data_IF_106705260349
#
_entry.id   IF_106705260349
#
_cell.length_a   1.000
_cell.length_b   1.000
_cell.length_c   1.000
_cell.angle_alpha   90.00
_cell.angle_beta   90.00
_cell.angle_gamma   90.00
#
_symmetry.space_group_name_H-M   'P 1'
#
loop_
_entity.id
_entity.type
_entity.pdbx_description
1 polymer ?
#
# COMPACT_ATOMS: atom_id res chain seq x y z
N UNK A 1 -17.93 -15.23 20.70
CA UNK A 1 -17.39 -13.73 20.63
C UNK A 1 -18.53 -13.31 19.99
N UNK A 2 -18.69 -11.62 20.24
CA UNK A 2 -19.47 -11.09 20.07
C UNK A 2 -18.87 -9.39 20.27
N UNK A 3 -18.67 -8.31 18.76
CA UNK A 3 -18.59 -7.20 18.66
C UNK A 3 -18.98 -6.25 19.74
N UNK A 4 -18.62 -5.50 20.70
CA UNK A 4 -19.31 -5.01 21.78
C UNK A 4 -19.39 -3.31 21.20
N UNK A 5 -17.99 -2.95 21.21
CA UNK A 5 -17.48 -2.01 20.84
C UNK A 5 -16.93 -1.67 19.79
N UNK A 6 -16.59 -0.36 19.20
CA UNK A 6 -15.93 -0.06 18.43
C UNK A 6 -15.08 1.48 18.47
N UNK A 7 -13.90 1.37 18.60
CA UNK A 7 -12.92 2.95 19.02
C UNK A 7 -12.61 3.42 17.83
N UNK A 8 -12.08 3.89 17.96
CA UNK A 8 -11.92 5.56 16.96
C UNK A 8 -10.47 6.60 16.82
N UNK A 9 -9.83 6.93 17.00
CA UNK A 9 -8.41 8.01 17.68
C UNK A 9 -7.59 8.60 16.00
N UNK A 10 -7.70 9.80 16.15
CA UNK A 10 -7.13 10.59 15.35
C UNK A 10 -5.42 10.73 15.86
N UNK A 11 -4.64 10.20 14.46
CA UNK A 11 -3.10 10.47 14.97
C UNK A 11 -2.55 11.20 14.13
N UNK A 12 -1.28 12.11 13.89
CA UNK A 12 -0.42 12.52 13.96
C UNK A 12 1.26 11.95 13.60
N UNK A 13 1.43 11.19 12.37
CA UNK A 13 2.89 10.88 12.54
C UNK A 13 3.68 11.82 11.98
N UNK A 14 4.55 13.13 12.71
CA UNK A 14 5.40 13.92 11.82
C UNK A 14 6.59 13.09 11.13
N UNK A 15 6.55 13.50 9.76
CA UNK A 15 7.72 12.76 8.54
C UNK A 15 9.63 13.40 8.95
N UNK A 16 10.56 12.68 9.80
CA UNK A 16 11.62 13.19 9.31
C UNK A 16 11.86 14.22 8.23
N UNK A 17 11.93 14.02 6.70
CA UNK A 17 12.13 15.06 5.81
C UNK A 17 10.80 14.98 5.43
N UNK A 18 10.01 16.07 4.65
CA UNK A 18 9.14 16.48 3.94
C UNK A 18 9.46 15.29 2.69
N UNK A 19 8.18 14.74 2.31
CA UNK A 19 8.06 14.13 0.88
C UNK A 19 7.75 14.89 -0.23
N UNK A 20 8.27 14.91 -1.66
CA UNK A 20 7.97 15.59 -2.52
C UNK A 20 8.32 14.45 -3.94
N UNK A 21 6.63 14.90 -4.17
CA UNK A 21 6.60 13.75 -5.47
C UNK A 21 6.05 14.66 -6.31
N UNK A 22 5.46 13.99 -7.92
CA UNK A 22 5.73 15.21 -9.32
C UNK A 22 4.00 15.74 -8.36
N UNK A 23 3.46 15.36 -7.64
CA UNK A 23 1.94 16.13 -7.74
C UNK A 23 1.15 16.24 -5.96
N UNK A 24 2.54 15.87 -4.99
CA UNK A 24 2.45 15.97 -3.42
C UNK A 24 3.57 16.82 -3.18
N UNK A 25 3.30 17.26 -1.88
CA UNK A 25 4.35 17.86 -0.50
C UNK A 25 3.49 17.47 0.46
N UNK A 26 4.02 16.64 1.38
CA UNK A 26 4.04 15.66 2.37
C UNK A 26 4.71 16.56 3.79
N UNK A 27 4.28 16.77 4.80
CA UNK A 27 5.06 16.95 5.88
C UNK A 27 5.15 16.25 7.27
N UNK A 28 3.62 15.50 7.29
CA UNK A 28 2.89 14.39 7.98
C UNK A 28 2.42 13.42 7.34
N UNK A 29 1.98 12.60 7.51
CA UNK A 29 1.21 11.40 7.69
C UNK A 29 -0.30 11.24 9.17
N UNK A 30 -1.79 11.52 8.92
CA UNK A 30 -2.42 11.43 10.06
C UNK A 30 -3.05 10.02 8.97
N UNK A 31 -3.28 9.65 10.62
CA UNK A 31 -3.99 8.15 10.83
C UNK A 31 -5.75 8.38 11.48
N UNK A 32 -6.17 7.70 11.41
CA UNK A 32 -7.63 7.09 12.08
C UNK A 32 -7.70 5.44 12.45
N UNK A 33 -6.75 5.08 13.83
CA UNK A 33 -7.12 4.11 14.19
C UNK A 33 -8.31 3.79 14.51
N UNK A 34 -8.91 2.36 14.28
CA UNK A 34 -9.77 1.40 14.30
C UNK A 34 -9.41 0.19 15.27
N UNK A 35 -10.22 0.42 16.47
CA UNK A 35 -10.05 -0.88 17.63
C UNK A 35 -11.15 -1.43 17.87
N UNK A 36 -11.43 -2.46 17.18
CA UNK A 36 -12.81 -3.56 17.71
C UNK A 36 -12.85 -4.15 18.25
N UNK A 37 -13.58 -4.23 19.52
CA UNK A 37 -13.37 -4.68 21.16
C UNK A 37 -14.83 -5.97 20.76
N UNK A 38 -14.61 -6.91 22.00
CA UNK A 38 -14.87 -8.01 21.86
C UNK A 38 -15.98 -8.22 23.33
N UNK A 39 -16.61 -9.12 23.55
CA UNK A 39 -16.78 -9.96 25.00
C UNK A 39 -16.07 -10.79 25.17
N UNK A 40 -14.82 -11.02 25.03
CA UNK A 40 -13.69 -12.18 24.98
C UNK A 40 -12.58 -11.24 25.49
N UNK A 41 -12.54 -10.38 24.88
CA UNK A 41 -11.25 -9.39 25.67
C UNK A 41 -10.28 -9.34 24.01
N UNK A 42 -10.76 -9.90 23.47
CA UNK A 42 -9.32 -9.64 22.03
C UNK A 42 -10.16 -8.46 21.40
N UNK A 43 -9.33 -7.50 20.73
CA UNK A 43 -9.22 -6.26 20.03
C UNK A 43 -8.74 -6.32 18.70
N UNK A 44 -9.53 -6.51 17.68
CA UNK A 44 -9.14 -6.13 16.12
C UNK A 44 -8.46 -4.79 15.96
N UNK A 45 -7.37 -4.46 15.74
CA UNK A 45 -6.54 -3.04 14.95
C UNK A 45 -6.74 -3.13 13.60
N UNK A 46 -6.10 -1.89 13.43
CA UNK A 46 -6.23 -1.26 12.01
C UNK A 46 -6.13 0.13 11.66
N UNK A 47 -5.55 0.53 10.91
CA UNK A 47 -6.13 2.20 11.05
C UNK A 47 -5.91 2.44 9.18
N UNK A 48 -6.66 3.79 8.50
CA UNK A 48 -6.57 4.20 7.41
C UNK A 48 -5.82 5.40 7.82
N UNK A 49 -5.25 6.16 6.45
CA UNK A 49 -4.22 7.55 6.26
C UNK A 49 -4.73 7.99 5.37
N UNK A 50 -3.99 9.75 5.69
CA UNK A 50 -4.18 10.80 4.80
C UNK A 50 -2.88 11.48 5.04
N UNK A 51 -2.52 12.18 3.79
CA UNK A 51 -0.95 12.72 3.70
C UNK A 51 -1.64 14.46 4.44
N UNK A 52 -0.81 14.62 5.07
CA UNK A 52 -0.72 15.95 5.94
C UNK A 52 -1.86 15.81 7.17
N UNK A 53 -2.18 14.69 7.20
CA UNK A 53 -3.64 14.81 8.20
C UNK A 53 -4.69 15.21 7.85
N UNK A 54 -4.85 15.89 6.15
CA UNK A 54 -6.09 15.99 5.34
C UNK A 54 -7.58 15.45 6.10
N UNK A 55 -8.56 15.51 6.22
CA UNK A 55 -9.83 15.23 6.19
C UNK A 55 -9.88 14.17 7.37
N UNK A 56 -9.00 13.52 7.91
CA UNK A 56 -9.46 12.61 9.20
C UNK A 56 -10.70 12.50 9.60
N UNK A 57 -11.14 13.51 9.65
CA UNK A 57 -12.38 13.72 10.47
C UNK A 57 -13.57 13.38 9.67
N UNK A 58 -13.31 13.26 8.29
CA UNK A 58 -14.45 12.96 7.63
C UNK A 58 -13.81 11.31 7.03
N UNK A 59 -12.78 10.81 7.58
CA UNK A 59 -12.55 9.62 7.28
C UNK A 59 -13.21 8.73 9.02
N UNK A 60 -13.09 9.64 9.82
CA UNK A 60 -13.70 8.82 11.36
C UNK A 60 -15.36 9.11 11.50
N UNK A 61 -15.81 10.11 10.70
CA UNK A 61 -16.99 10.62 10.71
C UNK A 61 -17.54 9.25 10.17
N UNK A 62 -17.02 8.76 8.63
CA UNK A 62 -17.80 7.55 7.91
C UNK A 62 -17.58 6.14 8.66
N UNK A 63 -15.86 5.71 9.15
CA UNK A 63 -15.98 4.75 9.95
C UNK A 63 -17.07 4.72 11.06
N UNK A 64 -17.17 5.34 11.86
CA UNK A 64 -18.21 5.50 13.11
C UNK A 64 -19.53 5.29 12.23
N UNK A 65 -20.29 5.96 11.54
CA UNK A 65 -21.50 5.69 10.82
C UNK A 65 -21.77 3.92 10.33
N UNK A 66 -20.74 3.56 10.13
CA UNK A 66 -20.50 1.96 9.92
C UNK A 66 -20.85 1.39 10.84
N UNK A 67 -20.62 1.60 12.05
CA UNK A 67 -20.50 0.75 13.15
C UNK A 67 -21.96 0.38 13.69
N UNK A 68 -22.75 0.72 13.21
CA UNK A 68 -23.90 0.22 13.14
C UNK A 68 -24.45 -1.34 12.91
N UNK A 69 -23.41 -1.89 11.86
CA UNK A 69 -23.70 -3.06 11.27
C UNK A 69 -22.75 -4.24 11.83
N UNK A 70 -21.98 -3.30 12.96
CA UNK A 70 -20.53 -4.21 13.79
C UNK A 70 -21.99 -4.34 15.06
N UNK A 71 -21.68 -3.79 16.13
CA UNK A 71 -22.10 -3.90 17.10
C UNK A 71 -22.98 -5.06 17.25
N UNK A 72 -22.72 -6.01 18.57
CA UNK A 72 -23.44 -7.20 18.30
C UNK A 72 -23.74 -8.60 17.72
N UNK A 73 -22.79 -7.93 16.55
CA UNK A 73 -22.30 -9.40 15.86
C UNK A 73 -21.48 -10.10 15.77
N UNK A 74 -21.39 -11.60 15.41
CA UNK A 74 -20.09 -11.95 15.25
C UNK A 74 -19.07 -11.49 14.40
N UNK A 75 -17.84 -11.54 14.39
CA UNK A 75 -16.85 -11.03 13.55
C UNK A 75 -16.52 -12.02 12.73
N UNK A 76 -16.74 -13.52 12.77
CA UNK A 76 -16.46 -14.65 12.10
C UNK A 76 -17.75 -14.24 10.74
N UNK A 77 -18.63 -13.43 10.65
CA UNK A 77 -19.29 -13.37 9.25
C UNK A 77 -18.74 -12.11 8.82
N UNK A 78 -17.37 -11.55 8.85
CA UNK A 78 -16.98 -10.53 8.25
C UNK A 78 -17.14 -10.33 6.60
N UNK A 79 -17.79 -10.83 5.65
CA UNK A 79 -18.20 -11.02 4.62
C UNK A 79 -19.49 -10.85 4.44
N UNK A 80 -20.43 -10.95 5.54
CA UNK A 80 -21.56 -10.98 5.72
C UNK A 80 -21.57 -9.21 6.17
N UNK A 81 -20.65 -8.71 7.22
CA UNK A 81 -20.57 -7.09 7.29
C UNK A 81 -20.32 -6.66 6.25
N UNK A 82 -19.22 -6.79 5.62
CA UNK A 82 -18.56 -6.50 4.22
C UNK A 82 -20.21 -5.93 3.63
N UNK A 83 -20.58 -6.73 3.17
CA UNK A 83 -21.50 -6.77 2.10
C UNK A 83 -22.77 -5.93 2.64
N UNK A 84 -23.23 -5.45 3.73
CA UNK A 84 -24.07 -4.80 4.54
C UNK A 84 -23.59 -3.39 4.19
N UNK A 85 -22.43 -3.50 5.07
CA UNK A 85 -21.27 -1.74 4.53
C UNK A 85 -21.45 -1.34 3.11
N UNK A 86 -21.17 -2.14 2.05
CA UNK A 86 -20.98 -2.07 0.64
C UNK A 86 -22.79 -1.53 0.56
N UNK A 87 -23.29 -2.30 0.78
CA UNK A 87 -25.05 -2.07 0.59
C UNK A 87 -25.17 -0.63 1.10
N UNK A 88 -24.99 -0.57 1.57
CA UNK A 88 -25.88 0.52 2.78
C UNK A 88 -24.34 2.19 2.32
N UNK A 89 -23.40 2.25 1.76
CA UNK A 89 -22.62 3.25 1.18
C UNK A 89 -22.92 3.29 -0.66
N UNK A 90 -23.89 2.57 -1.05
CA UNK A 90 -24.47 2.55 -2.36
C UNK A 90 -25.09 4.19 -2.50
N UNK A 91 -25.74 4.83 -1.71
CA UNK A 91 -26.39 5.92 -2.34
C UNK A 91 -25.31 6.94 -1.93
N UNK A 92 -24.06 6.76 -1.37
CA UNK A 92 -23.13 7.90 -1.60
C UNK A 92 -21.79 7.90 -2.34
N UNK A 93 -21.83 6.52 -3.34
CA UNK A 93 -21.14 5.66 -3.76
C UNK A 93 -20.14 5.15 -3.41
N UNK A 94 -19.76 4.21 -4.23
CA UNK A 94 -18.73 3.03 -3.54
C UNK A 94 -17.49 3.51 -4.26
N UNK A 95 -16.46 4.70 -3.54
CA UNK A 95 -15.41 5.19 -3.94
C UNK A 95 -14.96 5.87 -3.00
N UNK A 96 -13.36 6.09 -2.67
CA UNK A 96 -13.13 6.80 -1.99
C UNK A 96 -13.64 6.83 -0.24
N UNK A 97 -13.69 7.87 0.27
CA UNK A 97 -13.53 7.56 1.77
C UNK A 97 -14.64 6.76 2.28
N UNK A 98 -15.92 5.89 1.32
CA UNK A 98 -16.78 5.16 2.09
C UNK A 98 -15.99 3.88 1.96
N UNK A 99 -15.04 3.52 0.49
CA UNK A 99 -14.61 1.96 0.62
C UNK A 99 -12.94 2.22 1.42
N UNK A 100 -13.09 3.49 2.17
CA UNK A 100 -11.86 3.14 2.91
C UNK A 100 -12.06 3.08 4.29
N UNK A 101 -13.23 3.35 4.68
CA UNK A 101 -13.85 3.52 5.75
C UNK A 101 -13.97 1.84 6.11
N UNK A 102 -15.08 1.26 5.01
CA UNK A 102 -15.05 -0.40 4.83
C UNK A 102 -13.66 -1.06 5.23
N UNK A 103 -12.58 -1.04 4.59
CA UNK A 103 -11.23 -1.46 4.67
C UNK A 103 -10.61 -0.83 5.74
N UNK A 104 -11.36 -0.02 6.36
CA UNK A 104 -10.36 0.09 8.15
C UNK A 104 -10.98 -1.07 9.02
N UNK A 105 -12.19 -0.81 8.67
CA UNK A 105 -12.89 -1.97 9.30
C UNK A 105 -12.83 -3.84 9.12
N UNK A 106 -12.68 -4.12 7.74
CA UNK A 106 -12.69 -5.09 7.45
C UNK A 106 -11.30 -5.90 7.94
N UNK A 107 -9.80 -4.87 7.65
CA UNK A 107 -9.31 -5.74 8.05
C UNK A 107 -8.71 -5.52 9.47
N UNK A 108 -9.32 -4.79 10.68
CA UNK A 108 -9.28 -5.12 11.51
C UNK A 108 -10.64 -6.25 12.13
N UNK A 109 -11.59 -6.25 11.62
CA UNK A 109 -11.92 -8.03 11.42
C UNK A 109 -11.06 -9.06 11.08
N UNK A 110 -10.42 -9.17 10.19
CA UNK A 110 -9.02 -9.92 9.59
C UNK A 110 -8.53 -10.37 10.84
N UNK A 111 -7.75 -9.01 11.68
CA UNK A 111 -6.84 -9.24 12.29
C UNK A 111 -7.53 -9.61 13.91
N UNK A 112 -8.80 -9.13 14.07
CA UNK A 112 -9.31 -10.05 15.44
C UNK A 112 -10.21 -11.92 15.09
N UNK A 113 -9.92 -12.18 13.45
CA UNK A 113 -10.17 -13.45 13.60
C UNK A 113 -8.93 -14.79 13.53
N UNK A 114 -7.88 -13.56 13.26
CA UNK A 114 -6.28 -14.55 12.65
C UNK A 114 -5.93 -14.48 14.56
N UNK A 115 -6.37 -13.32 15.35
CA UNK A 115 -6.46 -13.20 17.13
C UNK A 115 -6.66 -14.65 18.00
N UNK A 116 -8.19 -14.71 17.49
CA UNK A 116 -9.15 -15.39 17.63
C UNK A 116 -8.77 -17.31 17.81
N UNK A 117 -8.30 -16.70 16.04
CA UNK A 117 -7.59 -18.37 15.91
C UNK A 117 -6.49 -18.79 16.28
N UNK A 118 -5.66 -17.35 17.24
CA UNK A 118 -4.48 -18.21 17.48
C UNK A 118 -3.17 -17.95 16.13
N UNK A 119 -3.49 -17.52 15.00
CA UNK A 119 -2.39 -18.03 13.73
C UNK A 119 -2.40 -16.55 13.22
N UNK A 120 -1.64 -16.20 12.59
CA UNK A 120 -0.96 -15.18 11.21
C UNK A 120 -1.76 -15.34 10.41
N UNK A 121 -2.59 -14.26 10.27
CA UNK A 121 -3.12 -14.33 9.13
C UNK A 121 -2.90 -14.39 7.47
N UNK A 122 -1.41 -14.63 6.76
CA UNK A 122 -1.10 -15.25 5.93
C UNK A 122 -1.10 -16.62 5.89
N UNK A 123 -0.97 -17.25 7.18
CA UNK A 123 -1.28 -18.71 7.49
C UNK A 123 -2.80 -19.35 7.21
N UNK A 124 -3.72 -18.31 8.09
CA UNK A 124 -5.15 -18.67 8.31
C UNK A 124 -5.66 -18.59 7.07
N UNK A 125 -4.86 -17.73 5.53
CA UNK A 125 -5.38 -17.45 4.26
C UNK A 125 -5.02 -18.35 3.35
N UNK A 126 -4.08 -19.29 3.91
CA UNK A 126 -3.20 -20.41 3.21
C UNK A 126 -1.82 -19.64 2.60
N UNK A 127 -0.85 -20.06 3.17
CA UNK A 127 0.03 -20.04 3.26
C UNK A 127 1.40 -20.16 2.07
N UNK A 128 1.88 -19.29 1.31
CA UNK A 128 2.60 -20.13 -0.17
C UNK A 128 3.95 -19.83 0.47
N UNK A 129 3.98 -18.93 1.07
CA UNK A 129 6.01 -18.56 1.80
C UNK A 129 6.05 -17.95 2.81
N UNK A 130 7.33 -17.76 3.28
CA UNK A 130 7.36 -17.21 5.02
C UNK A 130 8.41 -16.16 5.01
N UNK A 131 8.65 -16.01 3.53
CA UNK A 131 9.32 -14.73 3.12
C UNK A 131 9.01 -14.04 1.69
N UNK A 132 8.82 -12.53 1.54
CA UNK A 132 8.57 -11.62 0.26
C UNK A 132 9.49 -10.62 0.11
N UNK A 133 9.70 -10.60 -1.32
CA UNK A 133 10.33 -9.83 -1.29
C UNK A 133 9.92 -8.30 -1.20
N UNK A 134 10.96 -7.26 -0.97
CA UNK A 134 10.38 -6.23 -0.66
C UNK A 134 11.59 -5.07 -1.32
N UNK A 135 10.91 -3.76 -1.71
CA UNK A 135 11.72 -2.47 -1.99
C UNK A 135 11.53 -1.44 -1.08
N UNK A 136 12.39 -0.80 -0.72
CA UNK A 136 12.70 0.59 -0.45
C UNK A 136 11.94 1.66 -1.35
N UNK A 137 10.89 2.60 -0.53
CA UNK A 137 9.88 3.64 -0.79
C UNK A 137 9.59 4.78 0.00
N UNK A 138 10.78 4.72 0.80
CA UNK A 138 11.04 6.01 1.99
C UNK A 138 11.90 6.93 1.67
N UNK A 139 11.90 7.10 0.49
CA UNK A 139 13.42 7.94 -0.21
C UNK A 139 13.41 8.27 -1.57
N UNK A 140 14.63 8.48 -1.83
CA UNK A 140 14.96 8.50 -3.53
C UNK A 140 14.03 9.55 -4.13
N UNK A 141 13.25 10.89 -3.71
CA UNK A 141 12.25 11.69 -3.49
C UNK A 141 12.58 12.72 -4.69
N UNK A 142 11.68 13.21 -5.53
CA UNK A 142 11.80 14.33 -6.47
C UNK A 142 12.84 15.03 -6.16
N UNK A 143 12.80 15.34 -5.14
CA UNK A 143 13.41 16.82 -4.45
C UNK A 143 15.11 16.73 -4.22
N UNK A 144 15.63 15.28 -3.94
CA UNK A 144 16.84 15.21 -3.48
C UNK A 144 17.72 15.22 -4.49
N UNK A 145 19.05 15.42 -4.84
CA UNK A 145 19.65 16.01 -5.46
C UNK A 145 20.54 14.59 -5.50
N UNK A 146 21.08 14.37 -6.86
CA UNK A 146 22.05 13.47 -7.03
C UNK A 146 23.09 12.95 -5.81
N UNK A 147 23.31 13.74 -4.84
CA UNK A 147 24.89 12.94 -4.17
C UNK A 147 23.68 12.26 -2.84
N UNK A 148 22.48 13.19 -2.57
CA UNK A 148 21.07 12.70 -1.94
C UNK A 148 20.90 11.41 -1.98
N UNK A 149 20.64 11.07 -3.51
CA UNK A 149 19.62 9.45 -3.76
C UNK A 149 21.32 8.96 -4.21
N UNK A 150 22.07 9.24 -3.88
CA UNK A 150 23.29 7.87 -3.95
C UNK A 150 23.75 7.62 -2.53
N UNK A 151 23.80 8.80 -1.63
CA UNK A 151 23.62 8.11 -0.16
C UNK A 151 22.24 7.27 0.71
N UNK A 152 21.22 7.88 0.48
CA UNK A 152 20.03 7.14 0.34
C UNK A 152 19.78 5.71 -0.20
N UNK A 153 20.22 5.52 -1.45
CA UNK A 153 20.56 4.70 -1.92
C UNK A 153 21.48 3.50 -1.03
N UNK A 154 22.78 3.80 -0.46
CA UNK A 154 23.43 3.22 0.45
C UNK A 154 22.71 2.88 1.67
N UNK A 155 22.25 3.71 2.08
CA UNK A 155 21.38 3.40 3.63
C UNK A 155 20.66 2.46 3.65
N UNK A 156 19.76 2.18 2.32
CA UNK A 156 18.43 1.29 1.81
C UNK A 156 19.61 -0.39 1.80
N UNK A 157 20.85 -0.18 1.53
CA UNK A 157 21.24 -1.34 1.08
C UNK A 157 22.17 -1.81 2.18
N UNK A 158 22.38 -1.20 3.04
CA UNK A 158 23.12 -1.23 4.70
C UNK A 158 21.54 -1.69 5.66
N UNK A 159 20.47 -1.51 5.13
CA UNK A 159 19.60 -1.71 6.01
C UNK A 159 19.10 -3.09 5.19
N UNK A 160 19.31 -3.80 4.38
CA UNK A 160 19.29 -5.36 3.76
C UNK A 160 18.52 -4.89 2.77
N UNK A 161 17.62 -3.92 2.17
CA UNK A 161 17.17 -3.82 0.94
C UNK A 161 17.95 -4.35 -0.36
N UNK A 162 17.06 -5.11 -1.45
CA UNK A 162 18.30 -5.00 -2.70
C UNK A 162 17.20 -4.67 -4.16
N UNK A 163 16.02 -3.80 -3.51
CA UNK A 163 15.31 -2.85 -4.71
C UNK A 163 14.89 -2.04 -3.71
N UNK A 164 14.77 -0.52 -4.33
CA UNK A 164 14.46 0.81 -4.30
C UNK A 164 13.97 1.30 -5.32
N UNK A 165 12.87 2.28 -4.69
CA UNK A 165 12.34 3.18 -6.06
C UNK A 165 12.59 4.30 -6.41
N UNK A 166 12.42 5.14 -7.30
CA UNK A 166 13.24 6.45 -8.11
C UNK A 166 12.02 6.86 -8.35
N UNK A 167 11.77 8.31 -7.54
CA UNK A 167 11.12 8.92 -8.12
C UNK A 167 10.81 10.15 -9.30
N UNK A 168 10.48 9.52 -10.39
CA UNK A 168 10.37 10.27 -11.35
C UNK A 168 9.41 11.46 -11.73
N UNK A 169 9.61 12.74 -12.64
CA UNK A 169 8.63 13.49 -13.27
C UNK A 169 9.21 15.19 -13.10
N UNK A 170 10.34 15.10 -13.00
CA UNK A 170 11.02 16.65 -13.18
C UNK A 170 10.45 17.47 -14.63
N UNK A 171 10.64 18.71 -13.96
CA UNK A 171 10.22 19.43 -15.47
C UNK A 171 10.78 18.91 -16.58
N UNK A 172 11.82 18.78 -16.55
CA UNK A 172 13.39 18.37 -17.25
C UNK A 172 13.18 17.28 -17.35
N UNK A 173 12.89 16.15 -18.30
CA UNK A 173 13.17 14.80 -18.42
C UNK A 173 14.52 14.46 -18.71
N UNK A 174 15.57 14.80 -19.29
CA UNK A 174 17.12 14.77 -19.28
C UNK A 174 17.17 14.91 -17.39
N UNK A 175 16.61 15.63 -16.52
CA UNK A 175 16.84 15.25 -15.71
C UNK A 175 17.13 13.94 -14.48
N UNK A 176 15.44 13.74 -15.30
CA UNK A 176 15.42 11.69 -14.64
C UNK A 176 16.32 11.13 -14.81
N UNK A 177 16.52 11.15 -16.13
CA UNK A 177 17.64 10.07 -16.98
C UNK A 177 19.01 10.10 -16.40
N UNK A 178 19.16 11.74 -16.09
CA UNK A 178 20.66 11.86 -15.33
C UNK A 178 20.52 10.69 -13.42
N UNK A 179 19.34 11.21 -13.27
CA UNK A 179 19.10 10.69 -11.55
C UNK A 179 19.30 9.26 -12.15
N UNK A 180 18.56 8.86 -12.48
CA UNK A 180 18.19 7.03 -12.65
C UNK A 180 19.77 6.39 -12.97
N UNK A 181 20.68 7.41 -13.93
CA UNK A 181 21.90 6.87 -14.56
C UNK A 181 22.96 6.40 -13.49
N UNK A 182 22.89 7.73 -12.61
CA UNK A 182 24.01 8.14 -11.55
C UNK A 182 22.96 7.10 -10.36
N UNK A 183 22.52 7.00 -10.30
CA UNK A 183 21.58 5.71 -9.42
C UNK A 183 22.58 4.67 -9.66
N UNK A 184 22.24 3.88 -10.79
CA UNK A 184 22.52 2.84 -11.52
C UNK A 184 24.06 2.63 -11.38
N UNK A 185 24.67 3.58 -11.83
CA UNK A 185 26.07 3.23 -11.49
C UNK A 185 26.69 2.93 -10.11
N UNK A 186 25.98 3.88 -9.13
CA UNK A 186 26.18 4.26 -7.81
C UNK A 186 25.60 2.77 -7.02
N UNK A 187 25.00 1.96 -7.76
CA UNK A 187 24.31 0.63 -6.66
C UNK A 187 24.66 -0.16 -7.18
N UNK A 188 25.24 -0.57 -8.74
CA UNK A 188 25.51 -1.68 -9.67
C UNK A 188 24.33 -2.60 -10.15
N UNK A 189 24.61 -3.60 -11.31
CA UNK A 189 23.38 -4.58 -11.46
C UNK A 189 22.97 -5.30 -10.50
N UNK A 190 23.11 -5.72 -9.37
CA UNK A 190 22.83 -6.56 -8.48
C UNK A 190 21.50 -5.54 -7.92
N UNK A 191 21.40 -4.60 -7.72
CA UNK A 191 19.84 -4.03 -7.44
C UNK A 191 19.02 -3.61 -8.20
N UNK A 192 17.83 -3.69 -7.78
CA UNK A 192 16.79 -3.65 -8.47
C UNK A 192 16.30 -2.32 -8.34
N UNK A 193 15.79 -1.15 -9.92
CA UNK A 193 15.67 0.02 -9.73
C UNK A 193 14.65 -0.07 -10.05
N UNK A 194 13.70 0.31 -9.47
CA UNK A 194 12.00 0.39 -9.68
C UNK A 194 11.85 1.83 -9.98
N UNK A 195 10.77 2.41 -10.64
CA UNK A 195 10.43 3.82 -10.54
C UNK A 195 9.13 4.86 -10.82
N UNK A 196 8.93 5.84 -10.26
CA UNK A 196 7.52 5.88 -10.14
C UNK A 196 7.11 7.37 -10.69
N UNK A 197 6.27 7.63 -11.57
CA UNK A 197 6.10 9.18 -12.02
C UNK A 197 4.67 9.73 -11.87
N UNK A 198 4.21 9.01 -10.25
CA UNK A 198 3.14 9.62 -9.48
C UNK A 198 2.37 10.66 -10.73
N UNK A 199 1.85 10.13 -11.99
CA UNK A 199 0.49 10.35 -13.05
C UNK A 199 1.20 11.38 -13.75
N UNK A 200 2.15 12.07 -13.34
CA UNK A 200 2.89 13.05 -14.12
C UNK A 200 2.68 13.51 -15.17
N UNK A 201 2.60 12.64 -15.97
CA UNK A 201 3.03 12.51 -17.73
C UNK A 201 2.25 12.02 -18.67
N UNK A 202 2.11 12.60 -19.91
CA UNK A 202 1.32 12.21 -21.11
C UNK A 202 1.73 10.75 -21.94
N UNK A 203 0.88 10.05 -22.62
CA UNK A 203 1.49 8.92 -22.82
C UNK A 203 2.87 8.61 -24.00
N UNK A 204 2.98 9.90 -24.46
CA UNK A 204 3.85 10.44 -25.46
C UNK A 204 5.03 10.61 -24.51
N UNK A 205 4.85 11.37 -23.45
CA UNK A 205 6.27 12.01 -22.73
C UNK A 205 6.89 10.74 -21.87
N UNK A 206 5.83 9.74 -21.69
CA UNK A 206 6.43 8.31 -20.71
C UNK A 206 6.85 7.44 -21.76
N UNK A 207 6.58 7.28 -23.05
CA UNK A 207 6.95 6.22 -24.06
C UNK A 207 8.45 7.00 -23.59
N UNK A 208 8.72 8.45 -24.36
CA UNK A 208 9.64 8.79 -24.84
C UNK A 208 10.85 8.88 -23.87
N UNK A 209 10.44 9.00 -22.44
CA UNK A 209 10.97 8.68 -20.88
C UNK A 209 11.64 7.59 -20.95
N UNK A 210 10.85 6.42 -21.02
CA UNK A 210 10.99 5.22 -20.87
C UNK A 210 12.05 4.69 -21.65
N UNK A 211 12.31 5.11 -22.85
CA UNK A 211 12.99 4.49 -23.63
C UNK A 211 14.42 5.32 -24.02
N UNK A 212 14.65 5.97 -22.87
CA UNK A 212 16.03 6.32 -22.65
C UNK A 212 16.80 5.82 -21.05
N UNK A 213 15.60 5.22 -20.64
CA UNK A 213 15.50 4.12 -19.50
C UNK A 213 16.38 2.85 -19.78
N UNK A 214 16.08 2.58 -21.03
CA UNK A 214 15.52 0.99 -20.97
C UNK A 214 17.21 0.37 -21.19
N UNK A 215 18.37 0.97 -21.29
CA UNK A 215 19.66 0.26 -20.67
C UNK A 215 20.21 0.94 -19.24
N UNK A 216 19.06 0.91 -18.51
CA UNK A 216 19.45 1.01 -17.26
C UNK A 216 18.67 0.18 -16.44
N UNK A 217 18.52 -1.17 -16.70
CA UNK A 217 17.74 -1.90 -16.31
C UNK A 217 16.84 -1.94 -15.02
N UNK A 218 15.43 -1.06 -15.19
CA UNK A 218 14.46 -0.56 -14.97
C UNK A 218 13.22 -2.05 -14.38
N UNK A 219 12.74 -2.48 -13.33
CA UNK A 219 12.17 -2.80 -12.99
C UNK A 219 10.80 -2.89 -13.65
N UNK A 220 10.13 -1.76 -13.32
CA UNK A 220 8.79 -1.19 -13.72
C UNK A 220 8.89 0.22 -14.05
N UNK A 221 8.32 1.11 -14.55
CA UNK A 221 7.31 2.48 -14.67
C UNK A 221 6.02 2.46 -14.07
N UNK A 222 6.06 2.73 -12.89
CA UNK A 222 5.19 3.05 -11.93
C UNK A 222 4.15 4.29 -12.31
N UNK A 223 2.79 4.37 -12.27
CA UNK A 223 1.64 5.01 -12.77
C UNK A 223 2.60 6.18 -13.52
N UNK A 224 2.65 6.25 -15.00
CA UNK A 224 3.39 7.39 -15.59
C UNK A 224 2.76 8.43 -16.61
N UNK A 225 0.85 8.03 -16.05
CA UNK A 225 0.01 8.37 -16.40
C UNK A 225 -1.44 8.66 -15.60
N UNK A 226 -2.43 9.67 -15.56
CA UNK A 226 -3.17 9.68 -14.97
C UNK A 226 -3.88 8.37 -14.47
N UNK A 227 -4.39 7.64 -13.50
CA UNK A 227 -4.66 6.55 -13.01
C UNK A 227 -6.49 6.01 -14.10
N UNK A 228 -7.20 6.71 -14.36
CA UNK A 228 -8.02 6.87 -15.13
C UNK A 228 -8.00 6.92 -16.94
N UNK A 229 -6.48 7.02 -16.99
CA UNK A 229 -6.38 7.09 -18.76
C UNK A 229 -5.94 5.28 -18.62
N UNK A 230 -6.63 4.76 -18.98
CA UNK A 230 -6.09 3.25 -18.76
C UNK A 230 -6.34 3.00 -20.38
N UNK A 231 -6.60 3.54 -21.23
CA UNK A 231 -5.95 3.47 -22.51
C UNK A 231 -4.47 4.15 -23.13
N UNK A 232 -4.13 5.71 -22.50
CA UNK A 232 -2.98 5.87 -22.32
C UNK A 232 -1.87 4.82 -21.81
N UNK A 233 -2.34 3.75 -20.61
CA UNK A 233 -1.39 2.68 -19.94
C UNK A 233 -0.92 1.98 -20.98
N UNK A 234 -2.16 1.08 -21.44
CA UNK A 234 -1.75 0.46 -22.38
C UNK A 234 -1.26 0.54 -23.66
N UNK A 235 -0.95 1.72 -24.08
CA UNK A 235 -0.44 2.22 -25.23
C UNK A 235 1.32 2.64 -24.33
N UNK A 236 1.26 2.78 -23.46
CA UNK A 236 2.91 2.80 -23.30
C UNK A 236 3.40 1.63 -23.33
N UNK A 237 2.79 0.33 -22.00
CA UNK A 237 3.26 -1.00 -22.23
C UNK A 237 3.46 -1.33 -23.77
N UNK A 238 2.09 -1.12 -24.59
CA UNK A 238 2.80 -1.73 -25.95
C UNK A 238 4.08 -1.02 -26.50
N UNK A 239 4.65 -0.03 -26.34
CA UNK A 239 5.33 0.99 -27.01
C UNK A 239 6.57 1.17 -26.07
N UNK A 240 7.16 0.18 -24.69
CA UNK A 240 8.30 0.27 -24.20
C UNK A 240 8.79 -1.48 -24.07
N UNK A 241 10.01 -1.62 -23.65
CA UNK A 241 10.25 -2.81 -22.83
C UNK A 241 10.11 -2.98 -21.61
N UNK A 242 10.14 -1.63 -20.38
CA UNK A 242 10.46 -1.63 -19.47
C UNK A 242 8.81 -1.99 -18.49
N UNK A 243 8.63 -2.90 -17.84
CA UNK A 243 7.48 -3.37 -17.25
C UNK A 243 6.04 -2.26 -16.34
N UNK A 244 5.12 -1.85 -17.02
CA UNK A 244 4.26 -1.23 -16.35
C UNK A 244 3.26 -1.42 -15.26
N UNK A 245 3.57 -0.62 -14.23
CA UNK A 245 3.22 -1.03 -12.79
C UNK A 245 2.01 0.19 -12.62
N UNK A 246 0.79 -0.44 -11.63
CA UNK A 246 -0.06 0.97 -11.36
C UNK A 246 -1.52 0.20 -11.02
N UNK A 247 -2.49 1.09 -10.32
CA UNK A 247 -3.56 0.22 -9.74
C UNK A 247 -4.09 0.98 -8.19
N UNK A 248 -2.64 1.45 -7.77
CA UNK A 248 -2.90 2.05 -6.10
C UNK A 248 -3.86 3.01 -6.19
N UNK A 249 -4.62 3.78 -7.48
CA UNK A 249 -5.27 5.16 -7.18
C UNK A 249 -6.61 4.41 -7.64
N UNK A 250 -6.94 2.86 -8.17
CA UNK A 250 -8.40 2.43 -8.17
C UNK A 250 -8.94 2.09 -6.86
N UNK A 251 -9.92 1.37 -7.38
CA UNK A 251 -11.07 1.04 -6.20
C UNK A 251 -11.31 -0.17 -6.68
N UNK A 252 -11.43 -0.94 -5.40
CA UNK A 252 -11.98 -2.41 -5.19
C UNK A 252 -12.07 -3.61 -6.54
N UNK A 253 -12.67 -4.59 -6.35
CA UNK A 253 -11.84 -5.79 -7.73
C UNK A 253 -12.59 -5.12 -8.81
N UNK A 254 -13.79 -4.65 -9.16
CA UNK A 254 -14.13 -4.00 -10.25
C UNK A 254 -12.88 -2.68 -11.09
N UNK A 255 -12.42 -1.54 -10.47
CA UNK A 255 -11.56 -1.10 -10.55
C UNK A 255 -10.29 -2.06 -11.02
N UNK A 256 -9.63 -2.90 -10.30
CA UNK A 256 -8.93 -4.13 -10.66
C UNK A 256 -8.97 -4.63 -12.04
N UNK A 257 -10.31 -5.40 -12.21
CA UNK A 257 -10.89 -5.90 -13.26
C UNK A 257 -10.83 -5.33 -14.35
N UNK A 258 -10.81 -3.57 -14.33
CA UNK A 258 -10.98 -2.55 -15.52
C UNK A 258 -9.62 -2.51 -16.17
N UNK A 259 -9.12 -2.21 -15.25
CA UNK A 259 -7.58 -2.24 -15.33
C UNK A 259 -6.78 -4.12 -16.32
N UNK A 260 -7.01 -4.71 -15.69
CA UNK A 260 -6.92 -6.06 -16.32
C UNK A 260 -7.35 -6.26 -17.53
N UNK A 261 -8.73 -5.73 -17.69
CA UNK A 261 -9.62 -6.17 -19.25
C UNK A 261 -9.21 -5.15 -20.31
N UNK A 262 -8.29 -3.72 -19.58
CA UNK A 262 -7.47 -3.05 -20.76
C UNK A 262 -6.36 -3.72 -20.97
N UNK A 263 -5.13 -4.39 -20.66
CA UNK A 263 -4.32 -5.10 -20.80
C UNK A 263 -3.61 -3.42 -20.09
N UNK A 264 -4.00 -2.78 -19.38
CA UNK A 264 -3.24 -1.59 -18.91
C UNK A 264 -2.16 -1.35 -18.07
N UNK A 265 -1.59 -2.81 -17.40
CA UNK A 265 -1.06 -2.98 -16.60
C UNK A 265 0.34 -4.57 -17.11
N UNK A 266 1.50 -4.55 -16.79
CA UNK A 266 2.80 -5.69 -16.41
C UNK A 266 2.19 -6.22 -14.72
N UNK A 267 1.98 -5.17 -13.65
CA UNK A 267 2.20 -5.81 -12.67
C UNK A 267 0.76 -4.94 -12.01
N UNK A 268 0.02 -5.39 -11.34
CA UNK A 268 -0.82 -4.65 -10.63
C UNK A 268 -0.53 -4.70 -8.87
N UNK A 269 -0.71 -3.43 -8.51
CA UNK A 269 -0.67 -2.71 -7.60
C UNK A 269 -1.67 -2.15 -7.00
N UNK A 270 -2.80 -3.03 -5.72
CA UNK A 270 -3.42 -2.80 -5.23
C UNK A 270 -3.14 -2.27 -3.73
N UNK A 271 -3.67 -0.96 -3.72
CA UNK A 271 -3.64 -0.13 -2.47
C UNK A 271 -5.17 -0.64 -1.49
N UNK A 272 -4.21 -1.20 0.16
CA UNK A 272 -4.99 -2.04 1.06
C UNK A 272 -6.55 -0.72 1.39
N UNK A 273 -6.32 0.38 1.32
CA UNK A 273 -7.30 1.53 1.93
C UNK A 273 -8.47 1.33 0.81
N UNK A 274 -7.63 1.62 -0.83
CA UNK A 274 -8.45 1.78 -1.65
C UNK A 274 -9.26 0.89 -2.47
N UNK A 275 -8.66 -0.90 -2.02
CA UNK A 275 -9.47 -1.46 -2.42
C UNK A 275 -10.69 -2.46 -1.68
N UNK A 276 -10.47 -2.09 -0.43
CA UNK A 276 -11.63 -2.07 0.63
C UNK A 276 -11.20 -3.34 1.78
N UNK A 277 -10.30 -3.43 1.70
CA UNK A 277 -9.72 -4.22 3.04
C UNK A 277 -9.24 -5.55 2.56
N UNK A 278 -8.50 -6.44 3.46
CA UNK A 278 -8.05 -7.84 3.01
C UNK A 278 -9.14 -8.78 2.41
N UNK A 279 -10.34 -8.52 2.55
CA UNK A 279 -11.15 -9.68 1.91
C UNK A 279 -11.53 -8.88 0.59
N UNK A 280 -11.06 -7.90 0.20
CA UNK A 280 -11.20 -7.46 -1.55
C UNK A 280 -10.21 -7.37 -2.27
N UNK A 281 -8.65 -7.67 -1.39
CA UNK A 281 -7.71 -7.38 -1.33
C UNK A 281 -7.62 -8.96 -2.40
N UNK A 282 -8.11 -10.15 -1.38
CA UNK A 282 -7.79 -11.56 -1.85
C UNK A 282 -8.59 -11.94 -3.13
N UNK A 283 -9.82 -11.21 -2.96
CA UNK A 283 -10.53 -10.99 -4.37
C UNK A 283 -10.50 -10.59 -5.82
N UNK A 284 -9.57 -9.07 -4.93
CA UNK A 284 -8.43 -8.35 -6.98
C UNK A 284 -7.10 -9.55 -6.82
N UNK A 285 -6.41 -10.46 -6.30
CA UNK A 285 -5.33 -11.19 -6.02
C UNK A 285 -5.42 -12.48 -6.68
N UNK A 286 -7.18 -13.05 -6.62
CA UNK A 286 -7.64 -13.99 -7.28
C UNK A 286 -7.69 -13.89 -8.70
N UNK A 287 -8.37 -12.23 -9.05
CA UNK A 287 -8.49 -11.70 -10.59
C UNK A 287 -7.45 -11.58 -11.48
N UNK A 288 -6.95 -11.10 -10.92
CA UNK A 288 -5.68 -10.86 -11.12
C UNK A 288 -4.14 -12.22 -11.80
N UNK A 289 -4.64 -13.20 -10.70
CA UNK A 289 -4.35 -14.51 -10.97
C UNK A 289 -4.70 -15.48 -12.10
N UNK A 290 -6.26 -15.28 -12.50
CA UNK A 290 -7.03 -15.81 -13.30
C UNK A 290 -6.60 -14.97 -15.04
N UNK A 291 -5.56 -13.62 -14.52
CA UNK A 291 -5.09 -12.99 -16.12
C UNK A 291 -3.69 -12.96 -15.93
N UNK A 292 -3.45 -13.66 -15.52
CA UNK A 292 -1.74 -14.27 -15.35
C UNK A 292 -0.71 -12.80 -14.69
N UNK A 293 -1.72 -11.74 -14.12
CA UNK A 293 -0.87 -10.93 -13.93
C UNK A 293 -0.49 -10.57 -12.51
N UNK A 294 1.16 -10.45 -11.62
CA UNK A 294 1.40 -10.72 -10.74
C UNK A 294 0.72 -9.11 -10.16
N UNK A 295 0.92 -9.50 -9.06
CA UNK A 295 0.72 -8.33 -8.18
C UNK A 295 1.83 -7.79 -7.29
N UNK A 296 2.07 -6.57 -6.45
CA UNK A 296 2.44 -6.08 -5.78
C UNK A 296 1.79 -5.09 -4.93
N UNK A 297 2.02 -4.89 -3.35
CA UNK A 297 1.32 -3.88 -2.78
C UNK A 297 1.69 -2.84 -2.82
N UNK A 298 1.00 -1.31 -2.44
CA UNK A 298 1.10 -0.05 -2.60
C UNK A 298 0.80 0.16 -0.68
N UNK A 299 2.23 0.95 -0.15
CA UNK A 299 1.79 1.32 1.14
C UNK A 299 1.28 0.18 1.89
N UNK A 300 0.92 0.63 3.22
CA UNK A 300 0.44 -0.63 4.18
C UNK A 300 1.08 -1.71 4.41
N UNK A 301 1.96 -1.92 4.61
CA UNK A 301 3.45 -3.05 4.87
C UNK A 301 2.99 -4.02 5.17
N UNK A 302 2.66 -4.06 6.44
CA UNK A 302 2.47 -4.63 7.66
C UNK A 302 1.43 -5.55 7.60
N UNK A 303 0.06 -4.87 7.54
CA UNK A 303 -0.90 -5.51 6.35
C UNK A 303 -1.02 -6.19 5.39
N UNK A 304 -0.27 -5.79 4.38
CA UNK A 304 0.00 -6.43 2.82
C UNK A 304 0.64 -7.71 3.70
N UNK A 305 1.20 -8.01 4.48
CA UNK A 305 2.34 -9.40 4.71
C UNK A 305 0.98 -10.60 4.63
N UNK A 306 -0.52 -10.09 5.01
CA UNK A 306 -1.50 -11.58 5.15
C UNK A 306 -1.62 -11.63 3.16
N UNK A 307 -1.60 -11.19 2.41
CA UNK A 307 -1.75 -11.36 1.37
C UNK A 307 -0.67 -11.67 0.90
N UNK A 308 0.51 -10.83 0.82
CA UNK A 308 2.27 -11.38 0.29
C UNK A 308 2.32 -12.56 0.39
N UNK A 309 2.13 -13.47 1.74
CA UNK A 309 2.55 -14.43 2.41
C UNK A 309 1.58 -15.79 1.47
N UNK A 310 0.54 -15.25 1.30
CA UNK A 310 -0.59 -16.17 1.20
C UNK A 310 -1.17 -16.26 -0.50
N UNK A 311 -0.73 -15.09 -1.15
CA UNK A 311 -1.05 -15.30 -2.75
C UNK A 311 -0.16 -15.67 -3.59
N UNK A 312 0.30 -16.09 -4.31
CA UNK A 312 0.92 -17.48 -5.05
C UNK A 312 1.72 -15.98 -6.35
N UNK A 313 0.88 -15.15 -6.55
CA UNK A 313 1.31 -14.39 -7.47
C UNK A 313 1.78 -12.57 -7.28
N UNK A 314 1.52 -12.63 -6.05
CA UNK A 314 2.05 -11.53 -4.88
C UNK A 314 3.47 -11.98 -5.43
N UNK A 315 4.20 -10.26 -5.99
CA UNK A 315 5.47 -10.85 -6.22
C UNK A 315 6.83 -9.71 -5.16
N UNK A 316 6.03 -8.85 -4.54
CA UNK A 316 6.50 -7.80 -3.35
C UNK A 316 5.73 -7.11 -3.13
N UNK A 317 6.35 -6.44 -1.84
CA UNK A 317 6.03 -5.77 -0.98
C UNK A 317 6.54 -4.35 -0.50
N UNK A 318 5.56 -3.48 -1.22
CA UNK A 318 5.69 -1.61 -0.61
C UNK A 318 6.66 -1.86 0.97
N UNK A 319 7.44 -1.36 0.43
CA UNK A 319 8.10 -0.71 2.04
C UNK A 319 7.84 0.89 2.77
N UNK A 320 7.38 1.42 3.50
CA UNK A 320 6.91 2.57 4.06
C UNK A 320 7.17 2.43 5.60
N UNK A 321 8.72 3.71 5.79
CA UNK A 321 8.36 3.53 7.34
C UNK A 321 7.79 4.53 7.86
N UNK A 322 6.83 4.81 7.14
CA UNK A 322 5.64 6.22 7.62
C UNK A 322 4.85 5.44 8.95
N UNK A 323 4.56 4.26 8.80
CA UNK A 323 3.96 3.99 9.83
C UNK A 323 4.09 3.08 11.31
N UNK A 324 5.89 2.64 10.67
CA UNK A 324 6.46 1.58 11.72
C UNK A 324 6.21 2.40 13.15
N UNK A 325 6.42 3.09 13.44
CA UNK A 325 6.34 3.82 14.73
C UNK A 325 4.55 3.54 15.52
N UNK A 326 3.84 3.49 14.46
CA UNK A 326 2.18 3.14 15.39
C UNK A 326 2.80 1.13 16.19
N UNK A 327 3.72 0.39 16.01
CA UNK A 327 4.09 -0.40 15.92
C UNK A 327 4.90 -0.74 17.23
N UNK A 328 4.63 -1.86 18.22
CA UNK A 328 5.88 -2.69 19.52
C UNK A 328 6.55 -3.56 18.40
N UNK A 329 6.03 -4.09 17.21
CA UNK A 329 6.95 -4.88 16.84
C UNK A 329 7.88 -3.86 15.36
N UNK A 330 9.10 -4.69 15.02
CA UNK A 330 9.37 -4.45 13.92
C UNK A 330 9.49 -4.99 12.73
N UNK A 331 9.86 -4.68 12.00
CA UNK A 331 9.81 -5.24 10.66
C UNK A 331 11.19 -5.80 10.03
N UNK A 332 11.22 -7.52 10.15
CA UNK A 332 12.81 -7.60 9.67
C UNK A 332 13.36 -7.87 8.01
N UNK A 333 13.91 -6.79 7.59
CA UNK A 333 14.58 -7.42 6.41
C UNK A 333 15.92 -7.84 6.59
N UNK A 334 15.96 -8.64 5.27
CA UNK A 334 17.04 -9.82 5.61
C UNK A 334 17.11 -9.96 3.51
N UNK A 335 18.36 -9.77 3.55
CA UNK A 335 18.65 -9.98 2.07
C UNK A 335 17.52 -9.59 1.17
N UNK A 336 17.06 -8.46 1.30
CA UNK A 336 15.93 -7.82 0.34
C UNK A 336 14.44 -8.51 0.38
N UNK A 337 14.27 -9.36 1.20
CA UNK A 337 13.35 -9.53 2.09
C UNK A 337 12.56 -9.23 3.36
N UNK A 338 10.99 -9.29 3.58
CA UNK A 338 10.53 -9.27 5.03
C UNK A 338 10.30 -10.48 5.06
N UNK A 339 10.40 -10.70 6.26
CA UNK A 339 10.13 -12.10 7.04
C UNK A 339 8.61 -11.81 7.49
N UNK A 340 7.95 -13.26 7.01
CA UNK A 340 6.46 -12.79 7.41
C UNK A 340 6.38 -13.18 9.13
N UNK A 341 5.28 -12.45 9.58
CA UNK A 341 5.30 -12.46 11.21
C UNK A 341 4.81 -13.39 11.25
N UNK A 342 5.53 -13.91 12.87
CA UNK A 342 4.75 -15.04 13.85
C UNK A 342 3.53 -15.07 14.67
N UNK A 343 3.06 -13.82 15.48
CA UNK A 343 2.57 -13.34 15.92
C UNK A 343 1.10 -13.38 15.28
N UNK A 344 -0.29 -13.58 16.07
CA UNK A 344 -1.48 -14.14 15.70
C UNK A 344 -2.14 -12.64 15.03
N UNK A 345 -3.02 -12.32 13.75
CA UNK A 345 -3.59 -11.60 13.55
C UNK A 345 -2.97 -11.43 12.77
N UNK A 346 -2.76 -9.84 12.43
CA UNK A 346 -1.66 -9.18 11.28
C UNK A 346 -0.55 -8.96 11.67
N UNK A 347 0.21 -9.74 13.15
CA UNK A 347 1.33 -10.00 13.69
C UNK A 347 1.79 -8.80 14.39
N UNK A 348 1.42 -7.41 14.10
CA UNK A 348 1.50 -6.45 14.48
C UNK A 348 0.98 -5.99 15.94
N UNK A 349 1.30 -5.16 16.62
CA UNK A 349 0.53 -4.72 18.12
C UNK A 349 0.58 -3.31 18.06
N UNK A 350 -0.62 -2.38 17.84
CA UNK A 350 -0.51 -0.94 18.37
C UNK A 350 0.73 -0.57 19.35
N UNK A 351 1.71 0.43 19.58
CA UNK A 351 2.24 1.14 20.60
C UNK A 351 1.17 2.39 21.21
N UNK A 352 0.57 2.04 22.26
CA UNK A 352 -0.35 2.59 22.53
C UNK A 352 0.39 4.46 23.43
N UNK A 353 1.84 3.70 23.99
CA UNK A 353 2.20 5.05 24.38
C UNK A 353 2.52 6.36 23.17
N UNK A 354 3.42 5.78 21.93
CA UNK A 354 3.13 6.55 20.79
C UNK A 354 2.15 7.40 20.91
N UNK A 355 1.15 6.21 20.15
CA UNK A 355 -0.13 6.71 19.91
C UNK A 355 -0.78 7.99 21.09
N UNK A 356 -0.86 7.70 21.89
CA UNK A 356 -1.30 8.86 22.89
C UNK A 356 -0.11 10.40 23.08
N UNK A 357 1.03 9.89 22.65
CA UNK A 357 1.22 11.17 22.53
C UNK A 357 1.22 12.04 21.40
N UNK A 358 0.85 11.38 20.35
CA UNK A 358 0.49 11.78 19.25
C UNK A 358 -0.67 12.05 18.23
N UNK A 359 -1.34 11.78 19.45
CA UNK A 359 -2.96 11.95 19.09
C UNK A 359 -3.86 13.42 18.89
N UNK A 360 -4.42 13.71 17.95
CA UNK A 360 -5.00 14.89 17.76
C UNK A 360 -5.43 15.28 18.72
N UNK A 361 -5.84 16.52 19.46
CA UNK A 361 -6.79 16.62 20.49
C UNK A 361 -7.82 17.43 19.67
N UNK A 362 -9.09 16.96 19.60
CA UNK A 362 -10.00 17.96 18.80
C UNK A 362 -10.48 18.97 19.89
#
# INVERSE_FOLDING_TARGET
MKITNVKTMQVEIPLQKPLITAIHKTESVGCVLVMIETDTGLVGENYVFALNKMRLTVFEAMINSLTQFLIGQNPLYVEKIWEQMWVDCNPLGQKGVTVSAISAIDTALWDLIGKQANMPLYQLFGACRDRVKTYASSGLWLSASIDELIEEAHDFIEQGFRSMKLRLGKENPREDVARARALREAVGEDIEILTDANQSMTPRQAIALARQLEDLNIGWLEEPVPANDLVGHARILEAINIPVASGETDYTRFGMKDILDKRAVDVLMPDLQRIGGLSEFRRAAAIASAYHTPISTHIFTEQSLAIAGSASNCISVEHVDWFSPLYNEAMQIEEGDILMPEAPGLGFTFDYDFIEGHRIKG
#
